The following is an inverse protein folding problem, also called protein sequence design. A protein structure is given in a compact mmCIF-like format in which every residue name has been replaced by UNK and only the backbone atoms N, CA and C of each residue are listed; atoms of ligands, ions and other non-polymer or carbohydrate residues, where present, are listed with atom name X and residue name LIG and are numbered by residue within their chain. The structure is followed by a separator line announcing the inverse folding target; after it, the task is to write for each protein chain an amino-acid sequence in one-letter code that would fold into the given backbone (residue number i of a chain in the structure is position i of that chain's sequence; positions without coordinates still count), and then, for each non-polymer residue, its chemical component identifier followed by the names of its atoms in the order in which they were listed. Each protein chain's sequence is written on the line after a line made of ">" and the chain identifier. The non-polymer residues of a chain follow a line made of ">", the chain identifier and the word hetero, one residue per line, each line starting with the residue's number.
data_IF_864561553731
#
_entry.id   IF_864561553731
#
_cell.length_a   1.000
_cell.length_b   1.000
_cell.length_c   1.000
_cell.angle_alpha   90.00
_cell.angle_beta   90.00
_cell.angle_gamma   90.00
#
_symmetry.space_group_name_H-M   'P 1'
#
loop_
_entity.id
_entity.type
_entity.pdbx_description
1 polymer ?
#
# COMPACT_ATOMS: atom_id res chain seq x y z
N UNK A 1 -21.27 19.64 -13.97
CA UNK A 1 -21.36 18.49 -13.21
C UNK A 1 -20.04 18.32 -12.52
N UNK A 2 -20.24 18.65 -11.49
CA UNK A 2 -19.16 19.33 -10.46
C UNK A 2 -18.90 17.57 -9.76
N UNK A 3 -17.62 16.86 -10.14
CA UNK A 3 -17.44 15.45 -9.45
C UNK A 3 -16.33 15.91 -8.18
N UNK A 4 -16.72 15.28 -7.37
CA UNK A 4 -16.75 15.44 -5.95
C UNK A 4 -15.24 14.66 -5.52
N UNK A 5 -14.66 15.41 -6.14
CA UNK A 5 -12.74 15.26 -6.45
C UNK A 5 -12.79 15.54 -4.44
N UNK A 6 -13.73 14.68 -3.71
CA UNK A 6 -12.55 15.00 -2.00
C UNK A 6 -11.58 14.49 -1.55
N UNK A 7 -10.66 15.19 -2.17
CA UNK A 7 -8.72 14.88 -2.05
C UNK A 7 -8.13 13.53 -1.27
N UNK A 8 -8.48 12.51 -2.36
CA UNK A 8 -7.50 11.83 -2.31
C UNK A 8 -6.04 12.38 -2.41
N UNK A 9 -5.66 12.75 -0.87
CA UNK A 9 -4.34 12.87 -1.13
C UNK A 9 -3.36 11.46 -1.40
N UNK A 10 -2.48 11.76 -1.60
CA UNK A 10 -1.54 10.36 -2.15
C UNK A 10 -0.90 9.59 -0.99
N UNK A 11 -0.82 10.52 -0.03
CA UNK A 11 -0.46 10.55 1.61
C UNK A 11 -0.89 8.85 2.31
N UNK A 12 -1.56 8.52 1.95
CA UNK A 12 -3.07 7.68 2.75
C UNK A 12 -2.64 6.74 2.95
N UNK A 13 -2.29 5.53 2.09
CA UNK A 13 -2.75 4.49 1.18
C UNK A 13 -3.26 3.92 2.81
N UNK A 14 -2.07 3.41 3.37
CA UNK A 14 -2.23 2.39 4.73
C UNK A 14 -2.77 3.09 5.80
N UNK A 15 -2.78 4.36 6.05
CA UNK A 15 -3.13 4.95 6.88
C UNK A 15 -5.00 5.02 6.66
N UNK A 16 -5.31 5.60 5.28
CA UNK A 16 -7.09 5.32 5.12
C UNK A 16 -7.26 3.57 5.41
N UNK A 17 -6.39 2.61 5.04
CA UNK A 17 -6.68 1.60 5.07
C UNK A 17 -7.11 0.79 6.29
N UNK A 18 -6.12 1.53 7.49
CA UNK A 18 -6.22 0.96 8.69
C UNK A 18 -7.50 1.69 9.51
N UNK A 19 -7.40 3.13 8.90
CA UNK A 19 -8.80 3.91 9.62
C UNK A 19 -10.40 3.14 9.42
N UNK A 20 -10.40 2.85 7.82
CA UNK A 20 -11.46 1.96 7.48
C UNK A 20 -11.87 0.91 7.93
N UNK A 21 -10.34 -0.35 7.94
CA UNK A 21 -10.68 -1.04 8.39
C UNK A 21 -11.28 -1.44 10.27
N UNK A 22 -10.41 -0.13 11.19
CA UNK A 22 -10.34 -0.20 12.33
C UNK A 22 -12.19 0.62 12.31
N UNK A 23 -12.77 1.59 11.51
CA UNK A 23 -14.30 1.20 11.82
C UNK A 23 -15.04 0.55 11.31
N UNK A 24 -15.15 -0.29 10.45
CA UNK A 24 -15.76 -1.68 9.96
C UNK A 24 -16.05 -2.61 11.20
N UNK A 25 -14.56 -2.17 11.97
CA UNK A 25 -14.52 -3.62 12.92
C UNK A 25 -14.39 -2.79 14.36
N UNK A 26 -14.95 -1.54 14.55
CA UNK A 26 -15.88 -1.22 15.69
C UNK A 26 -17.71 -1.47 15.22
N UNK A 27 -17.87 -1.04 14.16
CA UNK A 27 -19.30 -1.08 14.05
C UNK A 27 -19.75 -2.91 13.75
N UNK A 28 -18.90 -3.48 13.22
CA UNK A 28 -19.46 -5.14 13.35
C UNK A 28 -19.30 -5.53 15.23
N UNK A 29 -18.06 -5.15 15.87
CA UNK A 29 -18.05 -5.38 16.79
C UNK A 29 -19.84 -5.10 18.00
N UNK A 30 -20.13 -3.78 17.83
CA UNK A 30 -21.58 -3.04 18.47
C UNK A 30 -22.57 -4.12 17.75
N UNK A 31 -22.71 -4.10 16.47
CA UNK A 31 -23.65 -5.23 16.06
C UNK A 31 -23.68 -6.59 16.86
N UNK A 32 -22.52 -6.78 16.81
CA UNK A 32 -22.73 -8.45 17.37
C UNK A 32 -22.60 -8.51 18.69
N UNK A 33 -21.95 -7.38 19.43
CA UNK A 33 -21.58 -7.75 20.78
C UNK A 33 -23.09 -7.38 22.06
N UNK A 34 -23.32 -5.79 20.99
CA UNK A 34 -24.63 -4.99 21.38
C UNK A 34 -23.70 -3.99 22.41
N UNK A 35 -22.23 -3.91 22.16
CA UNK A 35 -21.44 -3.00 23.11
C UNK A 35 -20.59 -2.05 22.34
N UNK A 36 -20.14 -0.75 22.81
CA UNK A 36 -18.92 -0.68 21.72
C UNK A 36 -17.77 -0.88 22.41
N UNK A 37 -16.69 -1.14 21.95
CA UNK A 37 -15.36 -0.74 21.53
C UNK A 37 -14.74 0.41 22.35
N UNK A 38 -14.05 0.29 23.59
CA UNK A 38 -13.40 1.33 24.39
C UNK A 38 -12.82 2.77 23.51
N UNK A 39 -12.88 3.49 23.87
CA UNK A 39 -11.90 4.25 22.84
C UNK A 39 -10.68 4.06 22.36
N UNK A 40 -10.60 3.91 20.89
CA UNK A 40 -8.91 3.40 20.53
C UNK A 40 -8.04 5.09 20.81
N UNK A 41 -7.23 5.12 21.16
CA UNK A 41 -6.37 5.99 20.62
C UNK A 41 -4.96 5.80 20.02
N UNK A 42 -3.97 7.18 19.61
CA UNK A 42 -2.90 6.75 18.63
C UNK A 42 -2.89 6.63 17.55
N UNK A 43 -1.76 6.30 16.82
CA UNK A 43 -1.44 6.51 15.31
C UNK A 43 -2.93 4.85 14.62
N UNK A 44 -3.37 5.69 13.24
CA UNK A 44 -4.46 4.82 12.77
C UNK A 44 -4.16 2.97 12.72
N UNK A 45 -2.58 2.93 12.56
CA UNK A 45 -1.92 1.30 12.80
C UNK A 45 -2.15 0.85 14.14
N UNK A 46 -1.95 1.47 15.26
CA UNK A 46 -2.43 1.31 17.06
C UNK A 46 -3.96 1.08 17.02
N UNK A 47 -4.38 2.04 16.68
CA UNK A 47 -6.05 1.88 16.66
C UNK A 47 -6.88 0.48 16.08
N UNK A 48 -6.49 0.43 14.79
CA UNK A 48 -6.36 -1.12 14.09
C UNK A 48 -6.04 -2.38 15.34
N UNK A 49 -4.57 -2.00 15.53
CA UNK A 49 -4.08 -3.16 16.24
C UNK A 49 -5.32 -3.30 17.52
N UNK A 50 -5.47 -2.33 18.21
CA UNK A 50 -6.48 -2.18 19.61
C UNK A 50 -7.39 -3.39 18.93
N UNK A 51 -8.07 -2.52 18.16
CA UNK A 51 -9.40 -3.53 17.31
C UNK A 51 -9.26 -4.51 17.27
N UNK A 52 -8.05 -5.22 16.83
CA UNK A 52 -7.93 -6.59 16.09
C UNK A 52 -7.77 -7.13 17.43
N UNK A 53 -6.97 -6.98 18.63
CA UNK A 53 -7.08 -7.39 19.55
C UNK A 53 -8.34 -8.04 20.14
N UNK A 54 -9.47 -6.86 20.31
CA UNK A 54 -10.81 -7.55 20.37
C UNK A 54 -11.24 -8.51 19.59
N UNK A 55 -11.03 -8.39 18.44
CA UNK A 55 -11.75 -9.73 17.51
C UNK A 55 -10.69 -11.04 17.90
N UNK A 56 -9.42 -11.00 18.32
CA UNK A 56 -8.65 -12.23 18.23
C UNK A 56 -8.85 -13.34 19.43
N UNK A 57 -9.30 -11.93 21.02
CA UNK A 57 -10.14 -12.16 21.98
C UNK A 57 -11.60 -13.27 21.81
N UNK A 58 -12.57 -12.21 20.96
CA UNK A 58 -13.81 -12.80 20.68
C UNK A 58 -13.72 -14.24 19.95
N UNK A 59 -12.77 -14.64 19.19
CA UNK A 59 -12.54 -15.57 18.72
C UNK A 59 -12.10 -16.54 19.25
N UNK A 60 -11.65 -16.36 20.07
CA UNK A 60 -11.09 -17.52 20.81
C UNK A 60 -12.09 -17.98 21.83
N UNK A 61 -13.06 -17.41 22.34
CA UNK A 61 -14.40 -17.74 23.05
C UNK A 61 -15.52 -18.48 22.79
N UNK A 62 -15.69 -18.42 21.47
CA UNK A 62 -16.44 -19.49 20.53
C UNK A 62 -17.63 -18.18 19.72
N UNK A 63 -17.42 -17.14 19.55
CA UNK A 63 -18.51 -16.26 18.70
C UNK A 63 -17.02 -16.00 17.41
N UNK A 64 -16.56 -16.34 16.93
CA UNK A 64 -16.25 -16.50 15.84
C UNK A 64 -16.60 -16.17 14.77
N UNK A 65 -17.61 -16.88 14.33
CA UNK A 65 -18.18 -17.66 12.86
C UNK A 65 -19.29 -16.54 12.66
N UNK A 66 -19.97 -15.89 13.64
CA UNK A 66 -20.91 -14.64 13.38
C UNK A 66 -20.12 -13.79 13.54
N UNK A 67 -19.33 -13.12 13.71
CA UNK A 67 -18.17 -11.99 13.94
C UNK A 67 -17.05 -11.75 12.40
N UNK A 68 -16.93 -13.10 12.01
CA UNK A 68 -16.65 -13.14 10.84
C UNK A 68 -17.59 -13.15 9.41
N UNK A 69 -18.55 -13.51 9.83
CA UNK A 69 -19.77 -13.06 8.63
C UNK A 69 -19.63 -11.83 8.82
N UNK A 70 -20.19 -11.17 9.82
CA UNK A 70 -20.71 -9.47 9.56
C UNK A 70 -19.47 -9.09 8.92
N UNK A 71 -18.45 -9.25 9.45
CA UNK A 71 -16.99 -8.53 8.83
C UNK A 71 -16.70 -8.79 7.47
N UNK A 72 -17.12 -9.84 6.85
CA UNK A 72 -16.79 -9.53 5.57
C UNK A 72 -18.40 -9.34 4.64
N UNK A 73 -19.24 -8.96 5.15
CA UNK A 73 -20.22 -8.32 4.75
C UNK A 73 -20.09 -7.21 4.79
N UNK A 74 -19.74 -6.18 5.67
CA UNK A 74 -19.24 -4.80 5.83
C UNK A 74 -18.24 -4.72 4.76
N UNK A 75 -17.55 -5.14 4.34
CA UNK A 75 -16.07 -4.78 3.88
C UNK A 75 -16.06 -5.55 2.26
N UNK A 76 -17.37 -6.17 1.72
CA UNK A 76 -17.53 -6.49 0.52
C UNK A 76 -17.28 -6.00 -0.68
N UNK A 77 -17.51 -4.80 -0.63
CA UNK A 77 -17.00 -3.56 -1.34
C UNK A 77 -15.60 -2.98 -1.44
N UNK A 78 -14.59 -3.14 -0.48
CA UNK A 78 -13.74 -2.70 -0.04
C UNK A 78 -12.06 -4.13 -0.49
N UNK A 79 -11.73 -4.52 -1.19
CA UNK A 79 -11.26 -5.65 -1.16
C UNK A 79 -9.68 -5.28 -0.86
N UNK A 80 -9.61 -3.91 -0.52
CA UNK A 80 -8.00 -3.72 0.21
C UNK A 80 -8.55 -3.71 1.66
N UNK A 81 -9.44 -3.48 2.17
CA UNK A 81 -9.60 -2.99 3.76
C UNK A 81 -9.87 -4.80 4.08
N UNK A 82 -10.80 -5.60 3.09
CA UNK A 82 -10.99 -7.01 3.81
C UNK A 82 -9.85 -7.99 3.71
N UNK A 83 -9.14 -8.28 2.76
CA UNK A 83 -7.35 -8.17 2.69
C UNK A 83 -6.71 -8.01 3.84
N UNK A 84 -6.78 -6.61 4.48
CA UNK A 84 -5.81 -6.14 5.44
C UNK A 84 -5.99 -7.24 6.87
N UNK A 85 -7.50 -7.20 7.24
CA UNK A 85 -8.25 -7.67 8.05
C UNK A 85 -7.90 -8.87 8.17
N UNK A 86 -8.99 -9.89 6.47
CA UNK A 86 -8.31 -11.31 6.88
C UNK A 86 -7.29 -11.47 7.06
N UNK A 87 -6.05 -10.98 6.31
CA UNK A 87 -4.53 -11.15 6.40
C UNK A 87 -3.97 -10.90 8.06
N UNK A 88 -4.75 -10.02 9.12
CA UNK A 88 -4.34 -9.71 10.04
C UNK A 88 -4.99 -10.81 11.38
N UNK A 89 -6.13 -11.39 10.62
CA UNK A 89 -6.86 -12.27 11.77
C UNK A 89 -6.19 -13.55 11.20
N UNK A 90 -5.94 -13.93 10.21
CA UNK A 90 -5.48 -15.42 10.17
C UNK A 90 -3.80 -15.18 10.92
N UNK A 91 -2.99 -13.94 11.03
CA UNK A 91 -1.97 -14.12 11.60
C UNK A 91 -2.30 -13.42 12.39
N UNK A 92 -2.51 -13.18 13.45
CA UNK A 92 -2.21 -11.81 14.42
C UNK A 92 -1.02 -11.22 15.11
N UNK A 93 -0.05 -12.17 14.95
CA UNK A 93 1.26 -12.01 15.44
C UNK A 93 1.71 -11.01 14.49
N UNK A 94 1.27 -11.64 12.72
CA UNK A 94 2.19 -11.02 12.01
C UNK A 94 1.73 -9.85 10.89
N UNK A 95 0.29 -9.82 11.64
CA UNK A 95 -0.20 -8.21 11.45
C UNK A 95 0.38 -6.97 11.16
N UNK A 96 1.43 -6.99 12.10
CA UNK A 96 2.26 -6.05 12.10
C UNK A 96 4.09 -6.26 11.45
N UNK A 97 3.13 -7.26 10.19
CA UNK A 97 4.47 -7.12 8.99
C UNK A 97 5.27 -5.83 8.67
N UNK A 98 6.12 -5.45 8.36
CA UNK A 98 6.84 -4.20 7.71
C UNK A 98 5.33 -3.49 6.85
N UNK A 99 5.36 -1.96 6.70
CA UNK A 99 4.29 -1.55 6.36
C UNK A 99 5.62 -0.27 5.47
N UNK A 100 4.89 -0.19 4.54
CA UNK A 100 5.40 0.90 3.42
C UNK A 100 5.70 2.37 3.99
N UNK A 101 4.59 2.46 4.89
CA UNK A 101 3.93 3.67 5.69
C UNK A 101 5.44 4.07 6.73
N UNK A 102 6.06 2.95 7.35
CA UNK A 102 6.88 2.66 8.31
C UNK A 102 8.39 2.93 7.33
N UNK A 103 8.64 3.28 5.97
CA UNK A 103 9.51 3.66 5.22
C UNK A 103 9.75 5.17 4.66
N UNK A 104 10.87 5.67 5.55
CA UNK A 104 11.30 6.98 5.27
C UNK A 104 11.02 6.88 3.64
N UNK A 105 10.70 8.40 3.32
CA UNK A 105 10.75 8.72 1.71
C UNK A 105 12.31 8.73 1.31
N UNK A 106 13.56 8.88 1.78
CA UNK A 106 14.59 9.38 1.40
C UNK A 106 15.06 7.64 1.23
N UNK A 107 15.13 7.16 2.04
CA UNK A 107 15.38 5.35 1.87
C UNK A 107 14.42 4.52 0.72
N UNK A 108 13.08 4.83 0.25
CA UNK A 108 12.24 4.74 -0.75
C UNK A 108 13.10 4.87 -1.88
N UNK A 109 12.90 6.62 -2.04
CA UNK A 109 13.46 6.52 -3.58
C UNK A 109 14.80 7.08 -3.35
N UNK A 110 15.95 6.22 -2.45
CA UNK A 110 17.33 6.23 -2.90
C UNK A 110 17.13 4.57 -3.55
N UNK A 111 16.21 3.84 -3.07
CA UNK A 111 16.30 2.51 -3.71
C UNK A 111 15.45 2.23 -4.53
N UNK A 112 14.85 3.52 -5.28
CA UNK A 112 14.14 3.63 -6.78
C UNK A 112 15.19 4.27 -7.25
N UNK A 113 16.15 5.11 -7.48
CA UNK A 113 17.48 5.63 -7.63
C UNK A 113 18.54 4.28 -7.96
N UNK A 114 18.85 3.49 -7.30
CA UNK A 114 19.35 2.73 -6.49
C UNK A 114 18.91 1.24 -7.61
N UNK A 115 17.63 1.18 -8.27
CA UNK A 115 17.34 0.60 -9.32
C UNK A 115 17.55 0.51 -10.43
N UNK A 116 17.09 2.01 -10.41
CA UNK A 116 16.85 2.65 -11.89
C UNK A 116 18.66 2.59 -12.75
N UNK A 117 19.51 2.61 -12.26
CA UNK A 117 20.59 2.88 -11.84
C UNK A 117 21.38 1.69 -12.38
N UNK A 118 21.08 0.14 -11.99
CA UNK A 118 20.87 -0.85 -12.23
C UNK A 118 20.44 -1.80 -13.34
N UNK A 119 19.29 -1.30 -13.75
CA UNK A 119 18.69 -1.69 -15.23
C UNK A 119 19.34 -0.87 -16.37
N UNK A 120 19.54 0.52 -15.97
CA UNK A 120 19.77 1.19 -17.36
C UNK A 120 21.01 0.50 -18.20
N UNK A 121 20.67 0.79 -19.60
CA UNK A 121 22.47 0.23 -20.57
C UNK A 121 22.40 1.55 -21.43
N UNK A 122 22.82 1.49 -22.14
CA UNK A 122 23.22 2.93 -23.30
C UNK A 122 22.31 3.30 -24.27
N UNK A 123 20.84 2.31 -24.04
CA UNK A 123 19.70 2.96 -25.12
C UNK A 123 18.81 2.88 -23.33
N UNK A 124 17.18 3.70 -23.83
CA UNK A 124 16.22 3.77 -23.16
C UNK A 124 15.73 2.42 -23.04
N UNK A 125 15.65 2.05 -22.20
CA UNK A 125 14.90 0.50 -21.35
C UNK A 125 13.51 0.69 -20.58
N UNK A 126 12.79 -0.23 -21.40
CA UNK A 126 11.15 -0.57 -20.56
C UNK A 126 11.33 -1.58 -19.13
N UNK A 127 10.98 -1.46 -18.47
CA UNK A 127 10.97 -2.31 -17.03
C UNK A 127 9.27 -2.46 -16.80
N UNK A 128 8.70 -3.94 -16.61
CA UNK A 128 7.36 -3.95 -16.03
C UNK A 128 7.75 -3.79 -14.25
N UNK A 129 6.43 -2.97 -14.35
CA UNK A 129 7.01 -2.43 -12.99
C UNK A 129 6.97 -3.26 -11.67
N UNK A 130 6.14 -4.52 -11.81
CA UNK A 130 6.14 -5.12 -10.59
C UNK A 130 7.42 -5.42 -10.42
N UNK A 131 8.32 -5.91 -11.68
CA UNK A 131 9.43 -6.51 -11.10
C UNK A 131 10.49 -5.11 -10.75
N UNK A 132 10.33 -4.14 -11.36
CA UNK A 132 11.23 -2.95 -10.88
C UNK A 132 10.88 -2.62 -9.28
N UNK A 133 9.40 -2.60 -8.86
CA UNK A 133 9.05 -2.33 -7.51
C UNK A 133 9.62 -3.80 -6.76
N UNK A 134 9.43 -5.05 -7.28
CA UNK A 134 9.94 -6.18 -6.52
C UNK A 134 11.49 -5.91 -5.78
N UNK A 135 12.22 -5.59 -6.86
CA UNK A 135 13.71 -5.18 -6.66
C UNK A 135 14.13 -3.67 -5.75
N UNK A 136 13.35 -2.88 -5.40
CA UNK A 136 12.89 -1.80 -5.23
C UNK A 136 12.44 -2.10 -3.75
N UNK A 137 11.65 -2.83 -3.41
CA UNK A 137 11.04 -3.25 -2.17
C UNK A 137 12.56 -4.11 -1.42
N UNK A 138 13.08 -4.89 -2.50
CA UNK A 138 13.95 -5.96 -1.66
C UNK A 138 15.28 -5.00 -1.29
N UNK A 139 15.65 -3.98 -1.48
CA UNK A 139 16.76 -3.22 -1.10
C UNK A 139 16.45 -2.40 -0.03
N UNK A 140 14.86 -1.78 -0.16
CA UNK A 140 14.65 -1.28 0.91
C UNK A 140 14.15 -2.28 2.46
N UNK A 141 14.02 -3.62 2.20
CA UNK A 141 14.24 -4.09 3.52
C UNK A 141 15.73 -4.58 3.65
N UNK A 142 16.47 -4.70 2.75
CA UNK A 142 18.02 -4.62 3.37
C UNK A 142 18.20 -3.61 4.09
N UNK A 143 18.50 -2.07 3.59
CA UNK A 143 18.43 -1.16 4.23
C UNK A 143 17.44 -0.91 5.66
N UNK A 144 16.44 -1.25 5.96
CA UNK A 144 15.56 -1.01 6.66
C UNK A 144 15.98 -2.68 7.74
N UNK A 145 16.86 -3.32 7.70
CA UNK A 145 17.39 -4.48 8.56
C UNK A 145 16.11 -5.98 9.08
N UNK A 146 14.84 -5.42 8.21
CA UNK A 146 13.46 -6.21 8.07
C UNK A 146 13.53 -7.62 7.55
N UNK A 147 13.39 -8.33 8.60
CA UNK A 147 13.27 -9.94 7.94
C UNK A 147 11.89 -10.50 7.47
N UNK A 148 10.76 -9.13 7.11
CA UNK A 148 10.27 -9.53 6.22
C UNK A 148 9.94 -8.96 5.22
N UNK A 149 9.32 -9.43 4.21
CA UNK A 149 9.06 -7.87 3.04
C UNK A 149 7.31 -7.79 2.65
N UNK A 150 7.41 -6.57 2.97
CA UNK A 150 5.66 -6.05 1.95
C UNK A 150 5.46 -6.68 0.77
N UNK A 151 4.29 -6.92 0.36
CA UNK A 151 4.19 -7.25 -0.88
C UNK A 151 3.84 -6.10 -1.93
N UNK A 152 4.12 -6.34 -2.97
CA UNK A 152 4.16 -5.86 -4.61
C UNK A 152 2.87 -6.26 -5.12
N UNK A 153 1.95 -5.12 -5.54
CA UNK A 153 0.52 -5.86 -6.09
C UNK A 153 -0.47 -5.02 -5.88
N UNK A 154 -1.62 -5.50 -5.85
CA UNK A 154 -2.85 -4.38 -5.77
C UNK A 154 -3.31 -4.44 -4.21
N UNK A 155 -2.47 -3.59 -3.78
CA UNK A 155 -2.72 -3.93 -2.05
C UNK A 155 -2.87 -2.42 -1.72
N UNK A 156 -2.97 -2.02 0.01
CA UNK A 156 -2.98 -1.22 0.49
C UNK A 156 -1.27 -0.40 0.51
N UNK A 157 -0.22 -0.80 0.08
CA UNK A 157 1.29 -0.46 0.33
C UNK A 157 1.02 0.79 -1.42
N UNK A 158 0.73 0.12 -2.31
CA UNK A 158 1.19 0.16 -3.71
C UNK A 158 0.74 1.76 -4.25
N UNK A 159 -0.74 2.43 -3.66
CA UNK A 159 -0.44 3.63 -3.85
C UNK A 159 0.19 4.39 -3.32
N UNK A 160 1.01 4.11 -1.95
CA UNK A 160 2.42 5.00 -1.68
C UNK A 160 4.08 5.24 -2.52
N UNK A 161 3.60 3.61 -3.01
CA UNK A 161 4.92 3.35 -4.00
C UNK A 161 4.86 4.18 -5.08
N UNK A 162 3.77 4.76 -5.90
CA UNK A 162 3.54 5.13 -7.00
C UNK A 162 3.82 6.74 -6.42
N UNK A 163 3.83 7.26 -5.61
CA UNK A 163 3.87 8.23 -4.47
C UNK A 163 5.34 8.67 -5.25
N UNK A 164 6.24 7.73 -4.57
CA UNK A 164 7.43 7.87 -4.88
C UNK A 164 8.10 7.71 -5.84
N UNK A 165 7.80 6.95 -7.00
CA UNK A 165 8.04 6.81 -8.36
C UNK A 165 7.45 8.55 -8.82
N UNK A 166 6.34 8.70 -8.81
CA UNK A 166 6.46 9.86 -9.50
C UNK A 166 6.75 11.26 -9.04
N UNK A 167 7.33 11.33 -7.91
CA UNK A 167 7.66 12.55 -7.11
C UNK A 167 10.28 11.91 -7.46
N UNK A 168 10.43 10.78 -7.77
CA UNK A 168 11.99 10.50 -8.53
C UNK A 168 11.53 11.05 -9.61
N UNK A 169 10.15 10.48 -10.43
CA UNK A 169 10.01 11.02 -12.33
C UNK A 169 10.12 12.70 -12.38
N UNK A 170 9.64 13.62 -11.14
CA UNK A 170 9.89 14.90 -10.90
C UNK A 170 11.12 14.91 -11.37
N UNK A 171 11.60 14.40 -10.13
CA UNK A 171 13.13 15.11 -9.55
C UNK A 171 14.14 14.75 -10.35
N UNK A 172 13.98 13.78 -11.54
CA UNK A 172 14.50 13.18 -13.22
C UNK A 172 14.33 13.80 -13.83
N UNK A 173 12.83 14.46 -13.99
CA UNK A 173 12.41 15.16 -15.47
C UNK A 173 13.05 17.14 -15.80
N UNK A 174 14.09 16.30 -16.99
CA UNK A 174 14.71 17.33 -17.66
C UNK A 174 13.67 18.42 -18.23
N UNK A 175 14.05 19.43 -18.99
CA UNK A 175 12.91 20.07 -19.63
C UNK A 175 12.51 19.32 -21.31
N UNK A 176 12.90 18.28 -21.48
CA UNK A 176 12.29 17.16 -22.40
C UNK A 176 12.15 15.96 -21.85
N UNK A 177 11.25 15.91 -20.51
CA UNK A 177 10.83 14.58 -20.30
C UNK A 177 11.90 13.26 -20.39
N UNK A 178 13.02 13.12 -20.09
CA UNK A 178 14.12 12.47 -19.88
C UNK A 178 14.08 11.53 -18.75
N UNK A 179 14.68 10.66 -18.16
CA UNK A 179 14.69 10.52 -16.60
C UNK A 179 14.17 8.43 -16.53
N UNK A 180 13.85 8.72 -15.49
CA UNK A 180 12.41 7.53 -15.07
C UNK A 180 11.19 7.85 -14.79
N UNK A 181 10.40 7.59 -15.83
CA UNK A 181 9.03 7.45 -16.62
C UNK A 181 8.10 6.31 -16.29
N UNK A 182 6.89 7.05 -15.99
CA UNK A 182 5.96 6.09 -15.20
C UNK A 182 4.74 5.95 -16.17
N UNK A 183 5.25 4.69 -17.18
CA UNK A 183 3.73 4.33 -18.31
C UNK A 183 3.11 3.48 -18.24
N UNK A 184 1.96 3.63 -18.54
CA UNK A 184 1.16 2.06 -18.85
C UNK A 184 2.04 1.43 -19.87
N UNK A 185 1.89 0.14 -20.03
CA UNK A 185 2.29 -0.98 -20.10
C UNK A 185 2.53 -1.10 -21.72
N UNK A 186 1.05 -0.31 -22.55
CA UNK A 186 1.05 -0.67 -23.89
C UNK A 186 1.69 0.56 -24.14
N UNK A 187 2.67 1.95 -23.55
CA UNK A 187 2.97 3.11 -23.83
C UNK A 187 1.63 3.67 -24.77
N UNK A 188 0.79 3.70 -24.61
CA UNK A 188 -0.27 4.28 -24.85
C UNK A 188 -0.96 5.58 -23.52
N UNK A 189 -1.40 6.40 -23.58
CA UNK A 189 -1.84 7.52 -22.94
C UNK A 189 -1.68 7.77 -22.27
N UNK A 190 -2.23 8.60 -20.75
CA UNK A 190 -1.73 9.07 -19.32
C UNK A 190 -2.00 7.74 -18.12
N UNK A 191 -0.69 7.69 -17.28
CA UNK A 191 -0.98 6.79 -16.49
C UNK A 191 -2.58 7.20 -15.61
N UNK A 192 -3.08 6.70 -15.20
CA UNK A 192 -4.51 6.89 -14.12
C UNK A 192 -3.38 7.66 -13.33
N UNK A 193 -4.21 8.88 -12.17
CA UNK A 193 -3.77 9.34 -11.45
C UNK A 193 -3.37 8.32 -10.08
N UNK A 194 -4.44 7.27 -10.03
CA UNK A 194 -4.55 6.53 -8.56
C UNK A 194 -4.77 4.96 -9.75
N UNK A 195 -3.66 4.17 -10.13
CA UNK A 195 -3.79 3.30 -10.69
C UNK A 195 -4.05 1.92 -9.65
N UNK A 196 -4.73 0.66 -9.97
CA UNK A 196 -4.93 -0.13 -9.26
C UNK A 196 -3.97 -0.85 -8.71
N UNK A 197 -2.86 -1.23 -9.17
CA UNK A 197 -1.55 -2.31 -9.27
C UNK A 197 -1.14 -2.22 -10.36
N UNK A 198 0.37 -2.67 -10.06
CA UNK A 198 1.80 -2.71 -11.50
C UNK A 198 1.38 -3.37 -12.62
N UNK A 199 0.21 -4.44 -12.34
CA UNK A 199 0.87 -4.85 -13.46
C UNK A 199 0.21 -5.03 -15.06
N UNK A 200 -0.55 -3.50 -14.95
CA UNK A 200 -0.78 -2.64 -16.65
C UNK A 200 0.34 -1.60 -16.39
N UNK A 201 1.28 -1.33 -15.83
CA UNK A 201 2.48 -0.57 -16.11
C UNK A 201 3.87 -0.89 -15.96
N UNK A 202 4.87 -0.13 -16.55
CA UNK A 202 6.32 -0.04 -16.81
C UNK A 202 6.43 1.13 -16.23
N UNK A 203 8.34 0.74 -16.08
CA UNK A 203 8.88 2.25 -15.51
C UNK A 203 9.58 1.89 -17.07
N UNK A 204 10.23 3.55 -17.92
CA UNK A 204 10.96 3.58 -18.84
C UNK A 204 12.31 4.50 -18.04
N UNK A 205 13.46 4.05 -18.30
CA UNK A 205 15.05 4.53 -18.03
C UNK A 205 15.62 4.85 -19.13
N UNK A 206 16.31 6.01 -18.87
CA UNK A 206 16.84 6.63 -19.75
C UNK A 206 18.42 7.05 -19.09
N UNK A 207 19.39 6.45 -19.17
CA UNK A 207 21.19 6.49 -18.94
C UNK A 207 21.26 7.91 -18.68
N UNK A 208 21.03 8.76 -19.62
CA UNK A 208 21.92 10.28 -20.09
C UNK A 208 21.18 11.10 -18.86
N UNK A 209 20.29 10.76 -18.43
CA UNK A 209 19.22 11.21 -17.36
C UNK A 209 19.11 11.26 -15.92
N UNK A 210 19.96 9.92 -15.50
CA UNK A 210 19.88 8.89 -14.41
C UNK A 210 21.00 9.32 -13.53
#
# INVERSE_FOLDING_TARGET
>A
MEDSDRGLTFFDGCIRAYGAATRHMMEVWQDVTDKPMDTLSGYPRDRFREALGYFVRAMKSGDAAVLRAKLDEATRHDGTVKSLIEDSLASPAEAFAPDIDDVPPSIFKKAIWAEALNCVGDEPVDVDLEVFLRAVVSRVIGEMGWKRRFNVGENRHFPRMVQWLREVEEETAGDEGFGLHLMNRGSAGRVASYPAGPHNLKVRLDADWL
#
